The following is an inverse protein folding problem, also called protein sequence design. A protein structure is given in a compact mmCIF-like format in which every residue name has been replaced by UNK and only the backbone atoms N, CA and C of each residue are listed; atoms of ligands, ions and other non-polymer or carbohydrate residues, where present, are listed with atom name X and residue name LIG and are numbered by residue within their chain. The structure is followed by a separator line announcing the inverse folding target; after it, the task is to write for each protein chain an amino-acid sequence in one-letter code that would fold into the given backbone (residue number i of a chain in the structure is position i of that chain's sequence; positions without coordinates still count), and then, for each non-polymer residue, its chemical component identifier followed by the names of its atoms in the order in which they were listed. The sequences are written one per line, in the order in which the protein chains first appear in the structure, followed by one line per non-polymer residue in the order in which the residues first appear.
data_IF_470224841113
#
_entry.id   IF_470224841113
#
_cell.length_a   1.000
_cell.length_b   1.000
_cell.length_c   1.000
_cell.angle_alpha   90.00
_cell.angle_beta   90.00
_cell.angle_gamma   90.00
#
_symmetry.space_group_name_H-M   'P 1'
#
loop_
_entity.id
_entity.type
_entity.pdbx_description
1 polymer ?
#
# COMPACT_ATOMS: atom_id res chain seq x y z
N UNK A 1 9.04 -6.49 2.88
CA UNK A 1 9.71 -7.16 1.43
C UNK A 1 11.16 -7.49 2.75
N UNK A 2 11.99 -7.15 2.21
CA UNK A 2 13.34 -7.18 2.71
C UNK A 2 13.38 -7.32 4.22
N UNK A 3 13.01 -6.18 5.14
CA UNK A 3 13.00 -6.24 6.80
C UNK A 3 12.72 -7.60 7.25
N UNK A 4 11.66 -8.55 6.23
CA UNK A 4 10.59 -9.53 7.04
C UNK A 4 11.83 -10.78 6.94
N UNK A 5 12.85 -10.67 6.36
CA UNK A 5 14.30 -11.90 5.85
C UNK A 5 14.90 -11.38 6.84
N UNK A 6 15.07 -10.29 6.88
CA UNK A 6 16.39 -9.87 7.26
C UNK A 6 16.54 -9.30 9.18
N UNK A 7 15.08 -9.06 9.20
CA UNK A 7 15.48 -8.39 10.49
C UNK A 7 14.59 -9.58 11.98
N UNK A 8 14.58 -10.90 11.51
CA UNK A 8 14.69 -11.56 12.59
C UNK A 8 12.98 -11.51 13.80
N UNK A 9 12.46 -10.33 13.89
CA UNK A 9 11.38 -10.15 14.82
C UNK A 9 9.80 -10.05 13.79
N UNK A 10 10.07 -11.28 12.87
CA UNK A 10 8.47 -11.72 12.33
C UNK A 10 7.86 -10.85 11.66
N UNK A 11 7.52 -9.51 11.75
CA UNK A 11 6.69 -8.71 11.27
C UNK A 11 7.01 -8.29 9.99
N UNK A 12 6.03 -7.59 8.98
CA UNK A 12 5.81 -7.38 7.69
C UNK A 12 6.03 -5.55 7.45
N UNK A 13 5.80 -5.32 8.17
CA UNK A 13 5.79 -3.81 8.65
C UNK A 13 5.88 -3.45 9.90
N UNK A 14 6.56 -2.44 10.40
CA UNK A 14 7.17 -1.80 11.46
C UNK A 14 6.47 -0.37 12.03
N UNK A 15 6.66 0.24 10.83
CA UNK A 15 6.14 2.33 11.32
C UNK A 15 7.33 2.53 11.38
N UNK A 16 8.41 2.07 10.81
CA UNK A 16 9.98 2.99 11.15
C UNK A 16 9.74 4.15 10.05
N UNK A 17 10.73 4.96 10.21
CA UNK A 17 10.92 6.22 9.44
C UNK A 17 10.80 6.23 8.15
N UNK A 18 11.68 5.51 7.75
CA UNK A 18 12.46 4.74 6.76
C UNK A 18 11.32 4.13 5.53
N UNK A 19 10.28 3.23 6.36
CA UNK A 19 9.29 2.62 5.97
C UNK A 19 7.83 3.51 5.47
N UNK A 20 7.75 4.26 6.41
CA UNK A 20 6.66 5.90 6.62
C UNK A 20 7.26 6.98 5.52
N UNK A 21 8.47 7.22 5.57
CA UNK A 21 9.35 8.24 4.43
C UNK A 21 8.95 7.40 2.58
N UNK A 22 9.26 6.62 3.03
CA UNK A 22 8.82 5.83 1.50
C UNK A 22 7.11 5.27 1.19
N UNK A 23 6.31 5.36 2.38
CA UNK A 23 4.82 5.58 2.01
C UNK A 23 4.03 6.75 1.96
N UNK A 24 4.61 7.39 2.37
CA UNK A 24 4.09 9.10 2.41
C UNK A 24 3.78 9.04 0.58
N UNK A 25 4.20 9.50 -0.09
CA UNK A 25 4.55 9.60 -1.25
C UNK A 25 3.55 8.84 -2.35
N UNK A 26 3.00 7.51 -2.32
CA UNK A 26 2.17 6.63 -2.36
C UNK A 26 0.92 7.23 -2.14
N UNK A 27 0.41 7.65 -0.78
CA UNK A 27 -0.66 7.90 -0.69
C UNK A 27 -0.80 9.67 -1.19
N UNK A 28 -0.02 10.61 -1.65
CA UNK A 28 -0.58 11.61 -2.08
C UNK A 28 -0.38 11.48 -3.42
N UNK A 29 0.22 10.26 -3.98
CA UNK A 29 0.55 10.08 -5.46
C UNK A 29 -0.71 9.33 -5.38
N UNK A 30 -1.27 8.75 -5.05
CA UNK A 30 -3.00 7.98 -5.07
C UNK A 30 -4.09 8.86 -5.36
N UNK A 31 -3.84 10.23 -3.88
CA UNK A 31 -4.88 11.06 -4.23
C UNK A 31 -4.63 11.25 -5.30
N UNK A 32 -3.33 11.98 -6.39
CA UNK A 32 -2.81 13.13 -7.32
C UNK A 32 -3.64 12.29 -8.72
N UNK A 33 -3.65 10.69 -8.70
CA UNK A 33 -3.98 10.26 -9.82
C UNK A 33 -5.55 10.54 -9.77
N UNK A 34 -6.35 10.63 -8.92
CA UNK A 34 -7.43 10.49 -8.67
C UNK A 34 -7.92 11.58 -8.65
N UNK A 35 -6.61 12.80 -8.17
CA UNK A 35 -7.42 14.20 -8.82
C UNK A 35 -7.78 14.08 -10.56
N UNK A 36 -6.45 13.77 -11.16
CA UNK A 36 -6.08 13.74 -12.70
C UNK A 36 -6.89 12.76 -13.20
N UNK A 37 -7.83 12.04 -12.79
CA UNK A 37 -9.32 11.82 -13.26
C UNK A 37 -10.21 12.76 -13.30
N UNK A 38 -10.66 13.35 -12.15
CA UNK A 38 -11.64 14.62 -12.16
C UNK A 38 -11.16 15.94 -12.82
N UNK A 39 -9.62 16.31 -12.96
CA UNK A 39 -9.50 17.02 -13.94
C UNK A 39 -9.41 17.05 -15.61
N UNK A 40 -9.16 15.62 -15.69
CA UNK A 40 -9.17 15.45 -17.65
C UNK A 40 -10.92 14.95 -17.58
N UNK A 41 -11.58 14.67 -17.02
CA UNK A 41 -13.02 14.43 -17.23
C UNK A 41 -14.25 15.77 -17.09
N UNK A 42 -13.59 16.85 -16.19
CA UNK A 42 -14.76 17.70 -15.76
C UNK A 42 -13.74 19.11 -15.95
N UNK A 43 -12.78 19.31 -16.00
CA UNK A 43 -11.70 20.21 -15.84
C UNK A 43 -11.69 20.88 -14.18
N UNK A 44 -12.29 20.14 -12.91
CA UNK A 44 -11.64 20.82 -12.08
C UNK A 44 -10.89 20.09 -11.32
N UNK A 45 -10.83 20.86 -10.29
CA UNK A 45 -9.59 20.34 -9.03
C UNK A 45 -8.05 20.64 -10.13
N UNK A 46 -7.92 21.12 -10.73
CA UNK A 46 -6.78 21.35 -11.71
C UNK A 46 -5.40 22.59 -10.22
N UNK A 47 -5.55 22.94 -9.59
CA UNK A 47 -5.39 24.22 -8.29
C UNK A 47 -4.46 22.59 -7.53
N UNK A 48 -5.60 21.50 -6.86
CA UNK A 48 -5.68 20.56 -6.41
C UNK A 48 -4.62 19.60 -6.60
N UNK A 49 -4.82 19.21 -8.13
CA UNK A 49 -3.97 18.39 -8.60
C UNK A 49 -2.30 18.83 -8.87
N UNK A 50 -2.24 20.26 -9.30
CA UNK A 50 -0.49 20.81 -9.01
C UNK A 50 -0.27 20.87 -7.61
N UNK A 51 -0.85 20.40 -6.91
CA UNK A 51 -0.34 20.51 -5.12
C UNK A 51 0.00 19.40 -4.64
N UNK A 52 -0.61 18.44 -5.48
CA UNK A 52 -0.58 16.99 -4.94
C UNK A 52 0.66 16.19 -5.47
N UNK A 53 0.76 17.04 -6.98
CA UNK A 53 2.18 17.10 -7.62
C UNK A 53 2.69 17.17 -7.04
N UNK A 54 3.33 18.47 -6.65
CA UNK A 54 4.23 19.31 -5.58
C UNK A 54 4.62 18.21 -4.63
N UNK A 55 3.29 18.10 -3.33
CA UNK A 55 3.37 17.20 -2.61
C UNK A 55 3.95 15.97 -2.93
N UNK A 56 3.63 14.88 -3.83
CA UNK A 56 4.34 13.55 -3.35
C UNK A 56 5.65 13.73 -4.43
N UNK A 57 6.32 15.22 -5.16
CA UNK A 57 7.83 15.04 -5.18
C UNK A 57 8.23 15.58 -4.01
N UNK A 58 8.18 16.31 -3.39
CA UNK A 58 8.21 16.74 -2.20
C UNK A 58 8.62 15.60 -0.87
N UNK A 59 7.65 14.96 -0.58
CA UNK A 59 7.68 14.11 0.24
C UNK A 59 8.80 12.78 0.03
N UNK A 60 8.70 12.76 -1.62
CA UNK A 60 10.16 11.89 -2.06
C UNK A 60 11.37 12.26 -1.79
N UNK A 61 11.87 13.69 -1.84
CA UNK A 61 13.13 14.40 -1.58
C UNK A 61 13.14 14.00 0.10
N UNK A 62 12.12 14.58 0.89
CA UNK A 62 12.16 14.28 2.31
C UNK A 62 12.43 12.55 2.58
N UNK A 63 12.18 12.05 2.11
CA UNK A 63 12.51 10.39 2.31
C UNK A 63 13.88 10.06 2.12
N UNK A 64 14.34 10.76 1.35
CA UNK A 64 16.21 10.87 0.83
C UNK A 64 16.64 11.50 2.08
N UNK A 65 16.16 13.15 2.52
CA UNK A 65 16.85 13.88 3.87
C UNK A 65 16.75 12.77 4.60
N UNK A 66 15.71 11.91 4.89
CA UNK A 66 15.07 11.02 6.15
C UNK A 66 16.37 10.06 6.45
N UNK A 67 16.62 9.23 5.45
CA UNK A 67 17.61 8.08 5.62
C UNK A 67 18.79 8.93 5.47
N UNK A 68 19.56 9.89 4.69
CA UNK A 68 20.64 10.07 4.59
C UNK A 68 21.05 10.84 5.72
N UNK A 69 20.19 11.89 6.44
CA UNK A 69 20.75 13.06 7.20
C UNK A 69 21.67 12.26 8.40
N UNK A 70 21.16 11.13 8.78
CA UNK A 70 21.51 10.73 9.98
C UNK A 70 21.12 11.33 11.28
N UNK A 71 19.42 11.95 11.12
CA UNK A 71 18.80 12.56 11.89
C UNK A 71 17.80 11.89 12.69
N UNK A 72 17.46 10.72 12.04
CA UNK A 72 16.96 9.35 12.71
C UNK A 72 17.44 8.30 12.91
N UNK A 73 17.14 8.01 13.81
CA UNK A 73 18.13 6.41 14.15
C UNK A 73 16.76 5.20 13.60
N UNK A 74 17.48 4.18 12.43
CA UNK A 74 16.28 3.43 11.85
C UNK A 74 17.02 2.25 11.76
N UNK A 75 16.45 1.11 11.63
CA UNK A 75 17.31 0.04 11.14
C UNK A 75 17.18 -0.20 9.47
N UNK A 76 16.54 0.53 8.68
CA UNK A 76 16.99 1.14 7.59
C UNK A 76 17.79 2.18 6.70
N UNK A 77 18.37 2.86 7.93
CA UNK A 77 19.16 3.81 7.38
C UNK A 77 20.48 3.25 7.02
N UNK A 78 20.80 3.90 5.65
CA UNK A 78 22.02 3.85 5.78
C UNK A 78 23.24 4.70 5.29
N UNK A 79 24.05 4.75 5.54
CA UNK A 79 25.26 5.97 5.64
C UNK A 79 24.61 7.45 6.13
N UNK A 80 25.42 7.66 6.98
CA UNK A 80 25.08 8.83 8.18
C UNK A 80 26.29 9.89 7.72
N UNK A 81 25.99 10.82 7.37
CA UNK A 81 27.12 12.06 6.96
C UNK A 81 26.36 13.53 7.23
N UNK A 82 26.34 13.93 8.36
CA UNK A 82 25.88 15.54 8.97
C UNK A 82 26.13 16.62 7.50
N UNK A 83 27.02 16.30 6.78
CA UNK A 83 27.34 17.40 5.53
C UNK A 83 26.68 16.85 4.12
N UNK A 84 25.96 16.08 4.26
CA UNK A 84 25.20 15.29 2.92
C UNK A 84 23.83 15.60 3.25
N UNK A 85 23.38 15.39 5.07
CA UNK A 85 22.45 16.14 5.46
C UNK A 85 22.04 17.32 5.40
N UNK A 86 23.14 18.55 5.62
CA UNK A 86 22.64 19.97 5.14
C UNK A 86 22.56 20.18 3.82
N UNK A 87 23.23 19.92 2.80
CA UNK A 87 23.43 19.75 1.36
C UNK A 87 21.78 19.77 1.02
N UNK A 88 21.66 18.34 1.57
CA UNK A 88 20.00 17.86 1.25
C UNK A 88 19.33 18.84 1.64
N UNK A 89 19.05 19.53 2.88
CA UNK A 89 18.05 19.88 3.50
C UNK A 89 18.04 21.07 2.92
N UNK A 90 19.04 22.11 2.41
CA UNK A 90 19.44 23.39 1.85
C UNK A 90 18.32 23.26 0.35
N UNK A 91 18.93 22.08 -0.46
CA UNK A 91 18.31 21.46 -1.95
C UNK A 91 16.78 20.86 -1.19
N UNK A 92 16.31 21.17 -0.13
CA UNK A 92 14.89 20.71 -0.23
C UNK A 92 13.65 21.84 0.20
N UNK A 93 14.81 23.13 0.70
CA UNK A 93 14.43 24.28 1.30
C UNK A 93 13.93 24.94 -0.15
N UNK A 94 14.79 24.62 -0.94
CA UNK A 94 15.09 25.30 -2.14
C UNK A 94 13.91 24.86 -2.84
N UNK A 95 13.54 23.89 -3.74
CA UNK A 95 12.83 22.97 -4.05
C UNK A 95 11.71 22.90 -3.67
N UNK A 96 11.30 22.50 -2.36
CA UNK A 96 9.42 22.93 -1.93
C UNK A 96 9.36 23.81 -1.87
N UNK A 97 10.24 25.04 -1.24
CA UNK A 97 9.39 26.37 -0.79
C UNK A 97 9.41 27.02 -2.24
N UNK A 98 10.21 27.40 -3.45
CA UNK A 98 10.05 27.51 -4.91
C UNK A 98 9.07 27.01 -5.23
N UNK A 99 8.91 25.92 -5.42
CA UNK A 99 7.50 25.64 -5.95
C UNK A 99 6.23 25.73 -5.33
N UNK A 100 6.27 26.04 -4.16
CA UNK A 100 5.00 26.27 -2.83
C UNK A 100 4.94 27.67 -3.40
N UNK A 101 5.80 28.47 -3.59
CA UNK A 101 5.81 29.85 -4.01
C UNK A 101 5.09 30.26 -5.29
N UNK A 102 5.69 29.44 -6.15
CA UNK A 102 5.47 29.78 -7.65
C UNK A 102 3.84 29.25 -7.56
N UNK A 103 3.50 27.92 -6.82
CA UNK A 103 2.26 27.35 -6.39
C UNK A 103 1.16 28.71 -6.46
N UNK A 104 1.46 29.57 -5.13
CA UNK A 104 0.85 30.27 -4.27
C UNK A 104 0.62 31.76 -5.39
N UNK A 105 1.60 31.68 -6.20
CA UNK A 105 2.29 33.17 -7.34
C UNK A 105 0.73 32.62 -8.29
N UNK A 106 0.70 31.18 -8.85
CA UNK A 106 0.24 31.09 -10.02
C UNK A 106 -1.49 30.96 -10.55
N UNK A 107 -1.99 30.44 -8.56
CA UNK A 107 -2.80 29.71 -7.91
C UNK A 107 -3.99 30.16 -8.41
N UNK A 108 -4.64 31.71 -8.34
CA UNK A 108 -5.41 32.37 -9.00
C UNK A 108 -5.32 32.73 -10.54
N UNK A 109 -4.64 32.12 -10.88
CA UNK A 109 -4.87 32.20 -12.88
C UNK A 109 -5.66 31.04 -12.88
N UNK A 110 -5.77 29.65 -12.13
CA UNK A 110 -6.40 28.75 -12.47
C UNK A 110 -7.61 28.80 -12.10
N UNK A 111 -8.74 28.57 -13.32
CA UNK A 111 -9.79 28.70 -13.21
C UNK A 111 -10.17 27.26 -11.92
N UNK A 112 -11.25 27.52 -11.16
CA UNK A 112 -11.63 26.61 -10.35
C UNK A 112 -12.55 25.18 -11.07
N UNK A 113 -12.86 25.13 -12.10
CA UNK A 113 -13.98 24.34 -12.64
C UNK A 113 -15.41 24.62 -12.49
N UNK A 114 -16.14 23.48 -13.03
CA UNK A 114 -17.46 23.40 -12.77
C UNK A 114 -17.88 23.17 -11.47
N UNK A 115 -19.46 23.58 -11.09
CA UNK A 115 -20.08 23.22 -10.01
C UNK A 115 -19.96 21.40 -9.98
N UNK A 116 -20.26 20.70 -8.68
CA UNK A 116 -21.00 19.87 -8.46
C UNK A 116 -21.73 19.41 -6.86
N UNK A 117 -22.38 18.98 -6.27
CA UNK A 117 -23.67 18.53 -5.57
C UNK A 117 -22.34 17.63 -4.66
N UNK A 118 -22.51 17.87 -3.46
CA UNK A 118 -21.73 16.77 -1.63
C UNK A 118 -21.94 15.55 -2.11
N UNK A 119 -23.03 15.23 -3.06
CA UNK A 119 -23.28 13.73 -3.35
C UNK A 119 -22.87 13.68 -5.13
N UNK A 120 -21.88 13.30 -5.36
CA UNK A 120 -21.72 13.22 -6.91
C UNK A 120 -20.17 12.36 -6.49
N UNK A 121 -19.68 11.74 -8.23
CA UNK A 121 -18.42 11.14 -8.31
C UNK A 121 -17.21 12.18 -7.91
N UNK A 122 -17.31 13.27 -8.37
CA UNK A 122 -16.26 14.46 -8.13
C UNK A 122 -16.51 14.80 -6.33
N UNK A 123 -17.32 14.59 -5.50
CA UNK A 123 -17.70 14.60 -4.19
C UNK A 123 -16.90 13.81 -3.49
N UNK A 124 -16.89 12.50 -3.98
CA UNK A 124 -16.39 11.37 -3.49
C UNK A 124 -14.85 11.50 -3.62
N UNK A 125 -14.84 11.55 -4.79
CA UNK A 125 -13.50 11.57 -5.02
C UNK A 125 -12.19 12.50 -4.59
N UNK A 126 -13.31 13.88 -3.57
CA UNK A 126 -12.25 14.75 -3.22
C UNK A 126 -12.47 14.38 -1.96
N UNK A 127 -13.52 13.76 -1.15
CA UNK A 127 -13.53 13.26 -0.09
C UNK A 127 -12.34 12.27 0.30
N UNK A 128 -12.06 11.27 -0.75
CA UNK A 128 -11.12 10.57 -0.33
C UNK A 128 -9.68 10.89 -0.65
N UNK A 129 -9.53 11.84 -1.62
CA UNK A 129 -7.97 12.66 -2.09
C UNK A 129 -7.83 13.59 -0.37
N UNK A 130 -9.11 14.05 0.08
CA UNK A 130 -8.54 14.82 1.71
C UNK A 130 -8.12 13.76 2.71
N UNK A 131 -9.59 12.42 3.18
CA UNK A 131 -8.73 11.25 3.65
C UNK A 131 -7.03 11.38 3.37
N UNK A 132 -7.09 10.59 2.47
CA UNK A 132 -5.50 9.96 2.10
C UNK A 132 -4.67 11.61 2.08
N UNK A 133 -4.62 12.69 2.24
CA UNK A 133 -3.79 13.42 2.60
C UNK A 133 -3.99 14.00 4.12
N UNK A 134 -5.11 13.59 4.60
CA UNK A 134 -5.10 13.35 6.30
C UNK A 134 -4.32 12.53 6.54
N UNK A 135 -4.26 11.49 5.85
CA UNK A 135 -3.92 9.82 6.38
C UNK A 135 -2.49 9.73 6.55
N UNK A 136 -1.70 10.95 5.41
CA UNK A 136 -0.33 10.76 4.83
C UNK A 136 -0.03 12.17 5.87
N UNK A 137 -0.41 13.26 6.46
CA UNK A 137 -0.21 14.12 6.95
C UNK A 137 0.01 13.41 8.94
N UNK A 138 -0.65 12.35 8.90
CA UNK A 138 -0.54 12.01 10.39
C UNK A 138 0.21 11.14 10.45
N UNK A 139 0.95 10.52 9.15
CA UNK A 139 2.14 9.70 9.43
C UNK A 139 3.56 10.52 8.90
N UNK A 140 3.09 11.44 8.79
CA UNK A 140 4.60 12.64 8.57
C UNK A 140 4.27 12.96 10.13
N UNK A 141 3.62 13.37 10.67
CA UNK A 141 3.50 14.29 11.69
C UNK A 141 3.98 12.94 12.57
N UNK A 142 3.40 11.53 13.02
CA UNK A 142 4.32 10.89 14.35
C UNK A 142 6.10 10.47 13.55
N UNK A 143 6.16 10.75 12.28
CA UNK A 143 7.56 10.48 11.86
C UNK A 143 8.29 11.65 12.44
N UNK A 144 7.89 13.05 11.89
CA UNK A 144 8.65 14.29 12.25
C UNK A 144 8.70 14.78 14.03
N UNK A 145 7.27 14.28 14.73
CA UNK A 145 7.56 14.82 15.85
C UNK A 145 8.42 14.13 16.88
N UNK A 146 9.30 13.17 16.78
CA UNK A 146 10.36 12.89 17.64
C UNK A 146 11.64 13.88 17.46
N UNK A 147 11.84 14.46 15.94
CA UNK A 147 12.88 15.10 15.57
C UNK A 147 12.50 16.49 16.13
N UNK A 148 11.21 17.05 16.07
CA UNK A 148 10.88 18.58 16.30
C UNK A 148 11.45 18.53 18.00
N UNK A 149 10.78 17.41 18.80
CA UNK A 149 10.91 17.39 20.26
C UNK A 149 12.92 17.76 20.54
N UNK A 150 13.16 16.95 19.61
CA UNK A 150 14.82 16.99 20.12
C UNK A 150 15.72 18.07 19.47
N UNK A 151 14.96 18.79 18.19
CA UNK A 151 15.53 20.31 18.19
C UNK A 151 14.71 21.46 19.22
N UNK A 152 14.18 21.09 19.77
CA UNK A 152 13.75 21.97 20.50
C UNK A 152 14.34 21.97 21.79
N UNK A 153 15.44 20.66 22.08
CA UNK A 153 15.97 20.28 23.74
C UNK A 153 14.62 20.07 24.18
N UNK A 154 13.67 19.07 24.00
CA UNK A 154 12.25 19.39 24.67
C UNK A 154 12.27 17.86 25.42
N UNK A 155 12.96 17.14 25.11
CA UNK A 155 13.28 15.50 25.49
C UNK A 155 13.49 14.49 23.92
N UNK A 156 13.73 13.16 24.29
CA UNK A 156 13.59 12.30 23.00
C UNK A 156 12.85 11.15 23.35
N UNK A 157 11.73 11.51 22.16
CA UNK A 157 10.58 10.40 22.40
C UNK A 157 10.55 9.16 21.24
N UNK A 158 10.03 8.00 21.37
CA UNK A 158 9.93 7.37 19.80
C UNK A 158 8.50 7.14 20.14
N UNK A 159 8.07 7.31 18.77
CA UNK A 159 6.81 6.94 18.25
C UNK A 159 6.53 5.93 17.47
N UNK A 160 5.99 4.13 17.98
CA UNK A 160 5.35 3.73 17.08
C UNK A 160 4.29 2.83 16.97
N UNK A 161 4.14 2.21 16.21
CA UNK A 161 2.99 1.36 16.00
C UNK A 161 1.83 1.98 16.61
N UNK A 162 1.77 1.71 18.02
CA UNK A 162 -0.06 2.08 18.99
C UNK A 162 0.25 3.77 17.94
N UNK A 163 0.86 4.19 17.90
CA UNK A 163 0.38 5.32 17.47
C UNK A 163 0.08 5.42 15.58
N UNK A 164 0.24 4.77 15.03
CA UNK A 164 0.00 4.93 13.38
C UNK A 164 -1.18 4.03 13.18
N UNK A 165 -0.94 2.92 14.11
CA UNK A 165 -2.16 2.20 13.60
C UNK A 165 -3.80 2.54 14.35
N UNK A 166 -3.74 3.26 15.38
CA UNK A 166 -4.76 3.69 15.89
C UNK A 166 -5.21 5.48 15.05
N UNK A 167 -4.13 5.77 14.33
CA UNK A 167 -4.38 6.65 13.34
C UNK A 167 -4.91 6.95 11.93
N UNK A 168 -3.88 5.86 11.68
CA UNK A 168 -4.01 5.33 10.36
C UNK A 168 -5.71 4.16 9.50
N UNK A 169 -6.23 3.80 10.42
CA UNK A 169 -7.33 2.76 10.43
C UNK A 169 -8.39 3.52 10.48
N UNK A 170 -8.67 4.59 11.07
CA UNK A 170 -9.80 5.12 11.16
C UNK A 170 -9.82 5.93 9.81
N UNK A 171 -8.97 6.60 9.10
CA UNK A 171 -8.85 7.28 8.45
C UNK A 171 -9.04 6.89 6.94
N UNK A 172 -8.11 5.22 6.78
CA UNK A 172 -7.97 4.29 5.22
C UNK A 172 -9.32 3.67 5.72
N UNK A 173 -10.50 3.29 6.72
CA UNK A 173 -11.88 3.24 6.95
C UNK A 173 -12.75 3.36 5.54
N UNK A 174 -12.77 4.75 6.14
CA UNK A 174 -13.94 5.57 5.26
C UNK A 174 -13.52 5.76 3.99
N UNK A 175 -12.41 5.88 3.94
CA UNK A 175 -11.50 5.94 2.71
C UNK A 175 -11.67 4.65 1.73
N UNK A 176 -11.53 3.40 1.87
CA UNK A 176 -12.01 2.15 1.29
C UNK A 176 -13.82 2.29 0.96
N UNK A 177 -14.33 2.43 1.86
CA UNK A 177 -15.60 2.49 2.04
C UNK A 177 -16.31 3.27 0.61
N UNK A 178 -15.62 4.53 1.10
CA UNK A 178 -16.04 5.41 -0.31
C UNK A 178 -15.59 4.90 -1.56
N UNK A 179 -14.19 4.11 -1.78
CA UNK A 179 -13.87 3.43 -2.91
C UNK A 179 -14.89 2.48 -3.59
N UNK A 180 -15.95 1.57 -2.83
CA UNK A 180 -16.94 0.93 -3.76
C UNK A 180 -17.56 1.91 -3.69
N UNK A 181 -18.28 3.26 -3.62
CA UNK A 181 -18.96 4.01 -3.90
C UNK A 181 -18.64 4.97 -5.32
N UNK A 182 -17.74 5.66 -4.88
CA UNK A 182 -17.58 6.22 -5.79
C UNK A 182 -17.65 6.27 -7.56
N UNK A 183 -16.96 4.82 -7.90
CA UNK A 183 -17.09 4.69 -9.31
C UNK A 183 -18.51 4.41 -9.71
N UNK A 184 -19.30 4.05 -8.71
CA UNK A 184 -20.91 3.80 -9.34
C UNK A 184 -22.13 5.44 -9.38
N UNK A 185 -21.37 5.89 -8.03
CA UNK A 185 -22.08 7.80 -8.34
C UNK A 185 -21.67 8.38 -9.85
N UNK A 186 -22.99 8.87 -10.01
CA UNK A 186 -22.80 9.88 -11.43
C UNK A 186 -21.91 11.14 -11.37
N UNK A 187 -21.41 11.70 -12.42
CA UNK A 187 -21.12 12.93 -12.13
C UNK A 187 -21.86 14.21 -12.21
N UNK A 188 -21.39 15.35 -11.29
CA UNK A 188 -22.35 16.58 -11.06
C UNK A 188 -23.11 16.14 -9.82
N UNK A 189 -24.14 15.17 -10.06
CA UNK A 189 -24.75 15.05 -9.42
C UNK A 189 -25.79 13.26 -8.96
N UNK A 190 -25.43 12.94 -8.01
CA UNK A 190 -25.96 11.39 -7.84
C UNK A 190 -27.14 11.84 -6.69
N UNK A 191 -28.34 10.52 -6.97
CA UNK A 191 -29.13 10.41 -5.94
C UNK A 191 -28.89 9.43 -4.95
N UNK A 192 -29.20 9.67 -3.95
CA UNK A 192 -28.80 8.83 -2.79
C UNK A 192 -29.38 7.66 -2.55
N UNK A 193 -31.28 8.05 -2.96
CA UNK A 193 -31.41 7.06 -3.12
C UNK A 193 -31.45 5.51 -4.37
N UNK A 194 -31.25 6.01 -5.42
CA UNK A 194 -30.81 5.12 -6.63
C UNK A 194 -29.43 4.34 -5.79
N UNK A 195 -28.70 5.41 -5.38
CA UNK A 195 -27.16 4.35 -4.86
C UNK A 195 -27.30 3.22 -4.05
N UNK A 196 -28.24 3.74 -3.01
CA UNK A 196 -28.99 2.49 -2.21
C UNK A 196 -29.07 1.47 -2.34
N UNK A 197 -30.23 1.67 -3.33
CA UNK A 197 -31.01 0.76 -4.13
C UNK A 197 -29.95 -0.65 -4.60
N UNK A 198 -28.98 0.39 -5.36
CA UNK A 198 -28.16 -0.53 -6.39
C UNK A 198 -27.02 -1.41 -5.60
N UNK A 199 -26.71 -0.71 -3.80
CA UNK A 199 -25.64 -0.93 -3.46
C UNK A 199 -25.95 -1.98 -2.41
N UNK A 200 -27.10 -2.06 -1.79
CA UNK A 200 -27.83 -2.72 -0.07
C UNK A 200 -27.61 -4.35 -0.56
N UNK A 201 -27.44 -4.87 -1.72
CA UNK A 201 -27.31 -6.18 -1.69
C UNK A 201 -25.80 -6.68 -1.73
N UNK A 202 -24.62 -5.46 -2.19
CA UNK A 202 -23.40 -6.09 -2.02
C UNK A 202 -23.18 -5.60 -0.49
N UNK A 203 -23.56 -4.65 0.02
CA UNK A 203 -23.46 -4.10 1.57
C UNK A 203 -23.96 -5.29 2.51
N UNK A 204 -25.15 -6.23 1.79
CA UNK A 204 -25.82 -7.24 2.97
C UNK A 204 -24.78 -8.49 2.61
N UNK A 205 -24.31 -8.74 1.45
CA UNK A 205 -23.63 -9.84 1.08
C UNK A 205 -21.91 -9.47 1.96
N UNK A 206 -21.04 -8.75 2.07
CA UNK A 206 -20.30 -7.95 2.65
C UNK A 206 -20.41 -8.08 4.46
N UNK A 207 -21.36 -7.14 4.85
CA UNK A 207 -21.44 -7.28 6.21
C UNK A 207 -22.13 -8.57 6.93
N UNK A 208 -22.85 -9.86 6.22
CA UNK A 208 -23.12 -11.11 6.55
C UNK A 208 -21.52 -11.79 6.99
N UNK A 209 -21.25 -12.04 5.71
CA UNK A 209 -19.82 -12.38 5.22
C UNK A 209 -18.70 -12.09 6.37
N UNK A 210 -18.49 -10.93 6.26
CA UNK A 210 -18.00 -10.10 7.31
C UNK A 210 -18.00 -10.48 8.90
N UNK A 211 -19.08 -11.11 9.57
CA UNK A 211 -19.91 -11.19 10.38
C UNK A 211 -19.73 -12.72 10.90
N UNK A 212 -19.89 -13.76 9.55
CA UNK A 212 -19.88 -15.04 9.52
C UNK A 212 -18.80 -15.84 9.75
N UNK A 213 -18.01 -15.44 8.67
CA UNK A 213 -16.77 -16.08 8.41
C UNK A 213 -15.59 -15.95 9.29
N UNK A 214 -15.39 -15.13 10.46
CA UNK A 214 -14.06 -15.10 11.42
C UNK A 214 -14.69 -15.96 12.78
N UNK A 215 -16.01 -15.71 12.65
CA UNK A 215 -16.95 -17.01 13.57
C UNK A 215 -16.39 -18.41 13.51
N UNK A 216 -17.10 -18.73 12.12
CA UNK A 216 -16.68 -20.01 11.61
C UNK A 216 -14.81 -20.27 11.34
N UNK A 217 -14.02 -19.33 11.89
CA UNK A 217 -12.46 -19.74 12.20
C UNK A 217 -12.15 -19.90 13.26
N UNK A 218 -13.19 -19.33 14.02
CA UNK A 218 -12.48 -19.35 15.95
C UNK A 218 -12.18 -18.77 16.41
N UNK A 219 -12.23 -17.43 15.65
CA UNK A 219 -11.93 -16.09 16.58
C UNK A 219 -12.95 -14.75 16.10
N UNK A 220 -13.25 -13.85 16.41
CA UNK A 220 -14.20 -13.01 15.60
C UNK A 220 -13.27 -11.55 17.15
N UNK A 221 -13.24 -10.51 16.68
CA UNK A 221 -13.10 -9.24 16.69
C UNK A 221 -13.56 -8.29 15.93
N UNK A 222 -13.99 -6.73 16.45
CA UNK A 222 -14.37 -6.09 15.13
C UNK A 222 -13.95 -5.24 14.22
N UNK A 223 -12.38 -5.36 14.45
CA UNK A 223 -11.58 -5.19 13.48
C UNK A 223 -11.01 -5.75 12.68
N UNK A 224 -11.23 -7.12 13.25
CA UNK A 224 -11.03 -8.28 11.56
C UNK A 224 -12.56 -8.06 11.20
N UNK A 225 -13.21 -8.18 11.79
CA UNK A 225 -14.73 -8.47 10.76
C UNK A 225 -14.33 -6.72 10.13
N UNK A 226 -14.12 -5.52 10.28
CA UNK A 226 -14.52 -4.49 10.04
C UNK A 226 -13.64 -4.66 8.43
N UNK A 227 -12.17 -5.23 8.82
CA UNK A 227 -11.23 -5.73 7.07
C UNK A 227 -11.95 -6.18 6.61
N UNK A 228 -12.66 -7.31 6.59
CA UNK A 228 -13.30 -8.38 6.26
C UNK A 228 -14.62 -7.59 5.10
N UNK A 229 -15.61 -7.17 5.71
CA UNK A 229 -16.30 -5.68 5.49
C UNK A 229 -15.73 -5.13 4.38
N UNK A 230 -14.77 -4.27 4.80
CA UNK A 230 -14.39 -3.56 3.68
C UNK A 230 -13.60 -3.97 2.18
N UNK A 231 -12.81 -5.73 2.60
CA UNK A 231 -12.37 -5.51 1.66
C UNK A 231 -13.54 -6.37 0.45
N UNK A 232 -14.40 -7.70 1.59
CA UNK A 232 -15.43 -7.60 0.73
C UNK A 232 -16.35 -6.75 0.01
N UNK A 233 -16.82 -5.56 0.46
CA UNK A 233 -17.65 -4.61 -0.22
C UNK A 233 -16.65 -4.30 -1.17
N UNK A 234 -15.51 -3.47 -1.21
CA UNK A 234 -14.94 -3.11 -2.82
C UNK A 234 -15.19 -4.21 -3.82
N UNK A 235 -15.05 -5.72 -3.22
CA UNK A 235 -15.17 -6.52 -4.43
C UNK A 235 -16.40 -6.73 -5.51
N UNK A 236 -17.43 -6.65 -4.13
CA UNK A 236 -19.05 -6.54 -4.33
C UNK A 236 -19.08 -5.46 -5.01
N UNK A 237 -19.16 -4.13 -5.21
CA UNK A 237 -19.08 -3.19 -5.54
C UNK A 237 -18.60 -3.13 -6.68
N UNK A 238 -17.19 -3.58 -6.71
CA UNK A 238 -17.10 -3.47 -8.25
C UNK A 238 -17.52 -4.81 -9.30
N UNK A 239 -18.03 -6.32 -8.47
CA UNK A 239 -18.96 -6.98 -9.62
C UNK A 239 -20.00 -5.93 -9.83
N UNK A 240 -20.82 -5.35 -8.99
CA UNK A 240 -21.87 -4.85 -9.31
C UNK A 240 -21.80 -3.44 -10.64
N UNK A 241 -20.74 -3.17 -10.44
CA UNK A 241 -20.24 -1.89 -11.06
C UNK A 241 -19.96 -2.44 -13.27
N UNK A 242 -19.41 -3.71 -12.50
CA UNK A 242 -19.02 -4.29 -13.60
C UNK A 242 -20.08 -4.93 -14.49
N UNK A 243 -21.26 -5.29 -13.77
CA UNK A 243 -22.35 -5.94 -14.05
C UNK A 243 -23.23 -5.03 -14.50
N UNK A 244 -23.61 -3.74 -14.33
CA UNK A 244 -24.28 -2.68 -15.05
C UNK A 244 -23.15 -2.50 -16.46
N UNK A 245 -22.22 -1.83 -16.35
CA UNK A 245 -21.35 -2.28 -17.19
C UNK A 245 -21.62 -2.97 -18.60
N UNK A 246 -21.29 -3.56 -18.24
CA UNK A 246 -21.91 -5.07 -19.20
C UNK A 246 -22.92 -5.12 -19.86
N UNK A 247 -24.14 -4.43 -18.98
CA UNK A 247 -25.95 -4.40 -19.65
C UNK A 247 -26.15 -3.53 -20.88
N UNK A 248 -24.84 -2.35 -20.08
CA UNK A 248 -25.09 -1.30 -21.51
C UNK A 248 -24.27 -1.46 -22.77
N UNK A 249 -23.33 -2.74 -22.90
CA UNK A 249 -23.03 -2.78 -24.26
C UNK A 249 -23.63 -3.92 -24.90
N UNK A 250 -23.76 -3.99 -25.96
CA UNK A 250 -24.22 -4.40 -27.27
C UNK A 250 -23.37 -5.37 -28.02
N UNK A 251 -23.86 -6.93 -27.64
CA UNK A 251 -22.96 -7.76 -28.47
C UNK A 251 -23.48 -9.06 -27.83
N UNK A 252 -23.25 -10.52 -29.03
CA UNK A 252 -23.53 -11.70 -28.96
C UNK A 252 -23.07 -12.80 -28.28
N UNK A 253 -22.29 -12.12 -27.32
CA UNK A 253 -22.11 -12.98 -25.98
C UNK A 253 -21.42 -12.08 -24.90
N UNK A 254 -21.07 -12.97 -23.83
CA UNK A 254 -20.64 -12.07 -22.65
C UNK A 254 -18.58 -11.99 -22.76
N UNK A 255 -18.38 -12.68 -23.26
CA UNK A 255 -16.82 -12.46 -23.69
C UNK A 255 -16.04 -11.36 -24.81
N UNK A 256 -17.87 -11.54 -25.93
CA UNK A 256 -17.40 -10.02 -26.92
C UNK A 256 -17.59 -9.01 -25.85
N UNK A 257 -18.84 -8.61 -24.71
CA UNK A 257 -18.92 -7.31 -23.95
C UNK A 257 -17.78 -6.98 -23.22
N UNK A 258 -17.06 -8.23 -22.77
CA UNK A 258 -15.94 -8.19 -21.66
C UNK A 258 -14.43 -7.52 -22.40
N UNK A 259 -14.72 -7.89 -23.59
CA UNK A 259 -13.34 -7.50 -24.46
C UNK A 259 -13.65 -5.87 -24.63
N UNK A 260 -15.25 -5.24 -25.15
CA UNK A 260 -15.35 -4.24 -25.58
C UNK A 260 -14.71 -3.61 -24.38
N UNK A 261 -14.99 -3.88 -23.11
CA UNK A 261 -14.84 -2.89 -21.33
C UNK A 261 -13.42 -2.49 -21.65
N UNK A 262 -13.25 -0.92 -21.84
CA UNK A 262 -12.01 -0.22 -21.94
C UNK A 262 -10.51 -1.01 -20.68
N UNK A 263 -9.84 -1.17 -21.42
CA UNK A 263 -9.08 -1.32 -20.47
C UNK A 263 -8.39 -0.05 -19.59
N UNK A 264 -8.69 1.20 -18.97
CA UNK A 264 -8.47 1.83 -18.08
C UNK A 264 -9.50 1.36 -17.15
N UNK A 265 -10.37 1.11 -17.91
CA UNK A 265 -11.61 0.26 -16.46
C UNK A 265 -11.50 -1.01 -16.13
N UNK A 266 -10.88 -1.95 -16.48
CA UNK A 266 -9.99 -3.35 -15.69
C UNK A 266 -9.19 -2.74 -15.03
N UNK A 267 -8.09 -1.65 -15.74
CA UNK A 267 -7.14 -1.55 -14.55
C UNK A 267 -7.38 -0.87 -13.16
N UNK A 268 -8.35 -0.02 -13.26
CA UNK A 268 -9.10 0.53 -12.12
C UNK A 268 -9.74 -0.97 -11.36
N UNK A 269 -10.31 -1.65 -12.14
CA UNK A 269 -11.16 -2.36 -11.18
C UNK A 269 -10.10 -3.29 -10.31
N UNK A 270 -8.56 -4.05 -11.40
CA UNK A 270 -7.92 -4.37 -10.56
C UNK A 270 -6.77 -4.09 -9.84
N UNK A 271 -7.19 -2.38 -9.81
CA UNK A 271 -6.30 -1.77 -9.08
C UNK A 271 -6.73 -1.83 -7.70
N UNK A 272 -8.49 -1.62 -7.42
CA UNK A 272 -8.81 -1.31 -6.51
C UNK A 272 -9.21 -3.27 -5.98
N UNK A 273 -9.57 -4.41 -6.66
CA UNK A 273 -9.49 -5.53 -6.34
C UNK A 273 -7.93 -5.88 -5.80
N UNK A 274 -6.74 -5.37 -6.05
CA UNK A 274 -5.48 -5.42 -5.59
C UNK A 274 -5.78 -4.87 -3.64
N UNK A 275 -6.36 -3.69 -3.74
CA UNK A 275 -6.56 -3.51 -2.41
C UNK A 275 -7.18 -4.20 -1.28
N UNK A 276 -8.16 -4.97 -1.66
CA UNK A 276 -9.49 -5.98 -1.60
C UNK A 276 -8.30 -7.01 -0.80
N UNK A 277 -7.62 -7.75 -1.38
CA UNK A 277 -6.41 -8.43 -1.66
C UNK A 277 -5.56 -8.21 -0.27
N UNK A 278 -5.16 -6.97 -0.73
CA UNK A 278 -4.20 -6.76 0.99
C UNK A 278 -5.00 -6.33 1.96
N UNK A 279 -6.07 -5.79 1.77
CA UNK A 279 -6.69 -5.62 3.48
C UNK A 279 -7.02 -7.08 3.99
N UNK A 280 -7.33 -8.05 2.80
CA UNK A 280 -7.62 -9.39 3.34
C UNK A 280 -6.46 -9.97 4.18
N UNK A 281 -5.06 -9.67 3.27
CA UNK A 281 -3.74 -10.22 4.12
C UNK A 281 -4.00 -9.56 5.55
N UNK A 282 -3.62 -8.25 6.09
CA UNK A 282 -3.12 -7.30 6.98
C UNK A 282 -4.15 -8.19 7.96
N UNK A 283 -5.88 -8.35 7.80
CA UNK A 283 -6.66 -8.62 8.56
C UNK A 283 -6.37 -10.14 8.88
N UNK A 284 -6.25 -10.69 8.11
CA UNK A 284 -6.13 -12.09 8.38
C UNK A 284 -4.73 -12.52 9.34
N UNK A 285 -3.35 -11.67 8.98
CA UNK A 285 -2.48 -11.82 9.70
C UNK A 285 -2.30 -11.40 11.13
N UNK A 286 -2.84 -10.01 10.96
CA UNK A 286 -3.18 -9.44 12.85
C UNK A 286 -3.97 -10.30 13.50
N UNK A 287 -5.26 -10.82 12.72
CA UNK A 287 -6.35 -11.64 13.20
C UNK A 287 -5.93 -13.45 13.41
N UNK A 288 -4.80 -13.56 12.76
CA UNK A 288 -5.09 -15.37 13.22
C UNK A 288 -3.50 -15.68 13.50
N UNK A 289 -2.21 -14.64 13.47
CA UNK A 289 -1.08 -14.90 13.40
C UNK A 289 -0.85 -15.63 14.81
N UNK A 290 0.36 -16.40 15.16
CA UNK A 290 0.61 -17.35 16.17
C UNK A 290 2.20 -17.24 16.31
N UNK A 291 2.51 -16.76 17.64
CA UNK A 291 3.78 -16.40 17.65
C UNK A 291 4.19 -17.12 19.36
N UNK A 292 5.52 -17.78 19.07
CA UNK A 292 6.05 -18.23 20.34
C UNK A 292 7.87 -18.22 20.16
N UNK A 293 8.22 -17.49 21.59
CA UNK A 293 9.64 -17.29 21.54
C UNK A 293 10.09 -18.08 22.80
N UNK A 294 10.88 -19.03 22.77
CA UNK A 294 11.41 -20.36 22.92
C UNK A 294 12.65 -20.36 23.41
N UNK A 295 13.39 -21.25 24.16
CA UNK A 295 14.55 -21.53 24.44
C UNK A 295 14.20 -23.15 23.94
N UNK A 296 15.02 -23.74 23.14
CA UNK A 296 15.21 -25.07 22.69
C UNK A 296 16.32 -25.70 22.51
N UNK A 297 16.66 -26.77 22.73
CA UNK A 297 17.72 -27.59 23.19
C UNK A 297 17.65 -28.37 22.20
N UNK A 298 18.68 -29.09 22.10
CA UNK A 298 18.63 -29.88 20.41
C UNK A 298 17.70 -31.26 20.91
N UNK A 299 17.12 -31.34 19.80
CA UNK A 299 16.19 -32.65 19.68
C UNK A 299 14.84 -31.86 20.50
N UNK A 300 14.68 -30.52 21.17
CA UNK A 300 13.24 -29.91 21.74
C UNK A 300 12.50 -29.87 20.71
N UNK A 301 11.10 -29.90 20.82
CA UNK A 301 9.65 -29.53 19.90
C UNK A 301 9.01 -28.81 20.56
N UNK A 302 8.80 -27.56 19.37
CA UNK A 302 7.81 -26.60 19.91
C UNK A 302 6.47 -26.81 18.94
N UNK A 303 5.35 -26.12 19.24
CA UNK A 303 4.05 -26.42 18.63
C UNK A 303 3.59 -24.80 18.53
N UNK A 304 3.41 -24.68 17.15
CA UNK A 304 2.11 -23.25 17.13
C UNK A 304 1.83 -23.33 15.72
N UNK A 305 0.17 -22.96 15.63
CA UNK A 305 -0.47 -22.87 14.69
C UNK A 305 -0.91 -24.56 14.11
N UNK A 306 -0.62 -25.09 14.82
CA UNK A 306 -0.76 -27.35 14.45
C UNK A 306 0.31 -27.54 14.19
N UNK A 307 1.47 -26.44 13.70
CA UNK A 307 2.97 -27.11 13.50
C UNK A 307 3.66 -27.55 14.47
N UNK A 308 4.37 -28.63 14.65
CA UNK A 308 5.33 -28.94 15.15
C UNK A 308 7.03 -28.71 14.99
N UNK A 309 7.58 -27.93 15.56
CA UNK A 309 8.94 -27.55 15.04
C UNK A 309 9.95 -28.33 15.92
N UNK A 310 10.88 -29.21 15.03
CA UNK A 310 11.83 -29.65 15.85
C UNK A 310 13.44 -28.79 15.61
N UNK A 311 14.04 -28.60 16.63
CA UNK A 311 15.64 -27.96 16.58
C UNK A 311 16.75 -29.31 16.67
N UNK A 312 17.22 -29.23 15.44
CA UNK A 312 17.98 -30.30 15.53
C UNK A 312 20.13 -29.63 15.73
N UNK A 313 19.81 -28.31 16.22
CA UNK A 313 20.69 -27.47 16.32
C UNK A 313 21.55 -26.75 15.39
N UNK A 314 22.39 -26.05 15.52
CA UNK A 314 23.59 -24.99 14.91
C UNK A 314 24.45 -25.93 14.21
N UNK A 315 25.14 -25.42 12.80
CA UNK A 315 26.48 -25.89 12.55
C UNK A 315 26.87 -24.14 12.18
N UNK A 316 28.36 -24.09 12.45
CA UNK A 316 28.71 -23.09 11.52
C UNK A 316 29.02 -22.90 9.98
N UNK A 317 28.84 -21.91 9.64
CA UNK A 317 29.03 -22.37 8.02
C UNK A 317 29.76 -20.76 8.15
N UNK A 318 30.40 -20.86 6.56
CA UNK A 318 31.55 -19.99 5.87
C UNK A 318 30.93 -19.44 4.66
N UNK A 319 30.20 -17.85 5.01
CA UNK A 319 30.09 -17.51 3.40
C UNK A 319 30.43 -16.13 2.80
N UNK A 320 29.86 -16.18 1.62
CA UNK A 320 31.31 -15.49 1.15
C UNK A 320 31.45 -14.10 1.30
N UNK A 321 30.90 -13.45 2.52
CA UNK A 321 31.43 -11.82 3.13
C UNK A 321 30.92 -12.13 4.39
N UNK A 322 30.87 -13.48 5.16
CA UNK A 322 30.06 -13.71 6.75
C UNK A 322 30.14 -14.59 7.38
N UNK A 323 30.16 -14.65 8.48
CA UNK A 323 30.51 -16.23 8.96
C UNK A 323 28.86 -16.56 10.06
N UNK A 324 28.58 -17.61 9.96
CA UNK A 324 26.65 -17.54 10.32
C UNK A 324 26.58 -19.01 11.40
N UNK A 325 25.85 -18.70 12.18
CA UNK A 325 25.19 -19.85 12.94
C UNK A 325 24.23 -20.74 12.17
N UNK A 326 24.29 -21.53 11.29
CA UNK A 326 22.82 -22.13 10.92
C UNK A 326 22.25 -23.11 11.61
N UNK A 327 21.19 -22.83 12.22
CA UNK A 327 19.93 -23.71 12.80
C UNK A 327 19.18 -25.06 11.60
N UNK A 328 18.81 -25.77 12.23
CA UNK A 328 17.87 -26.51 11.09
C UNK A 328 16.80 -27.16 12.21
N UNK A 329 15.76 -26.92 11.57
CA UNK A 329 14.08 -27.15 11.93
C UNK A 329 13.33 -27.81 11.23
N UNK A 330 13.11 -29.35 11.94
CA UNK A 330 12.17 -29.74 11.06
C UNK A 330 10.98 -29.08 11.71
N UNK A 331 10.05 -29.28 10.10
CA UNK A 331 8.47 -28.53 10.41
C UNK A 331 7.82 -29.71 10.22
N UNK A 332 6.78 -30.42 11.08
CA UNK A 332 6.01 -31.44 11.40
C UNK A 332 4.44 -30.66 11.18
N UNK A 333 3.28 -31.30 10.40
CA UNK A 333 1.87 -31.28 10.72
C UNK A 333 1.22 -32.42 10.79
N UNK A 334 0.28 -32.98 11.92
CA UNK A 334 -0.01 -34.26 12.24
C UNK A 334 0.74 -35.58 11.50
N UNK A 335 1.85 -35.42 12.33
CA UNK A 335 3.39 -36.93 11.77
C UNK A 335 3.57 -36.33 10.38
N UNK A 336 3.02 -35.36 9.48
CA UNK A 336 3.76 -35.33 8.25
C UNK A 336 4.71 -34.48 8.28
N UNK A 337 6.17 -34.52 8.09
CA UNK A 337 7.34 -33.69 7.58
C UNK A 337 6.62 -32.62 6.27
N UNK A 338 6.46 -31.34 6.80
CA UNK A 338 6.33 -30.34 5.86
C UNK A 338 6.87 -29.93 5.11
N UNK A 339 8.09 -29.23 6.10
CA UNK A 339 9.48 -28.90 5.42
C UNK A 339 10.50 -28.89 6.27
N UNK A 340 12.08 -28.30 6.17
CA UNK A 340 13.02 -28.23 7.32
C UNK A 340 13.45 -26.68 6.66
N UNK A 341 13.78 -26.18 7.97
CA UNK A 341 14.19 -24.40 7.62
C UNK A 341 15.35 -24.02 8.31
N UNK A 342 15.99 -23.63 7.55
CA UNK A 342 17.49 -23.26 8.08
C UNK A 342 17.58 -21.52 8.05
N UNK A 343 17.03 -20.90 9.39
CA UNK A 343 17.88 -19.64 9.88
C UNK A 343 18.77 -19.79 10.20
N UNK A 344 19.82 -18.40 10.21
CA UNK A 344 20.92 -18.22 10.42
C UNK A 344 20.94 -16.50 11.34
N UNK A 345 22.07 -16.71 12.26
CA UNK A 345 22.63 -15.42 12.69
C UNK A 345 24.01 -15.48 12.33
N UNK A 346 23.96 -14.42 11.33
CA UNK A 346 24.94 -14.12 10.85
C UNK A 346 25.86 -12.69 11.07
N UNK A 347 27.57 -12.87 10.85
CA UNK A 347 28.55 -12.02 11.79
C UNK A 347 29.21 -11.49 10.27
N UNK A 348 29.26 -10.16 9.75
CA UNK A 348 29.73 -9.99 8.76
C UNK A 348 31.14 -8.96 9.39
N UNK A 349 32.19 -9.20 8.87
CA UNK A 349 33.47 -9.07 9.77
C UNK A 349 33.71 -8.01 8.67
N UNK A 350 33.44 -7.11 8.02
CA UNK A 350 33.54 -5.98 7.64
C UNK A 350 33.00 -4.88 8.39
N UNK A 351 31.80 -4.76 8.78
CA UNK A 351 31.14 -4.05 9.32
C UNK A 351 31.29 -4.39 10.88
N UNK A 352 31.39 -5.25 11.44
CA UNK A 352 31.38 -5.98 12.63
C UNK A 352 29.81 -5.84 13.53
N UNK A 353 29.04 -6.20 12.14
CA UNK A 353 27.33 -6.12 12.54
C UNK A 353 27.03 -7.81 12.78
N UNK A 354 26.35 -8.01 13.56
CA UNK A 354 25.29 -9.32 13.68
C UNK A 354 24.17 -9.10 13.33
N UNK A 355 23.46 -9.90 12.11
CA UNK A 355 22.33 -9.78 11.79
C UNK A 355 21.46 -11.37 11.72
N UNK A 356 19.51 -11.49 11.76
CA UNK A 356 19.55 -12.29 11.80
C UNK A 356 18.86 -12.53 10.37
N UNK A 357 19.28 -13.85 9.39
CA UNK A 357 18.38 -14.23 8.22
C UNK A 357 17.16 -15.11 9.15
N UNK A 358 16.27 -14.62 8.60
CA UNK A 358 15.10 -15.35 9.04
C UNK A 358 14.74 -16.97 7.75
N UNK A 359 14.51 -18.28 8.66
CA UNK A 359 14.08 -19.15 7.38
C UNK A 359 12.65 -18.76 7.60
N UNK A 360 12.01 -18.92 6.51
CA UNK A 360 10.81 -18.70 5.53
C UNK A 360 10.14 -19.77 4.43
N UNK A 361 9.10 -20.55 5.41
CA UNK A 361 8.32 -21.30 4.09
C UNK A 361 7.34 -20.93 4.02
N UNK A 362 7.19 -20.15 2.57
CA UNK A 362 6.12 -19.17 2.46
C UNK A 362 5.17 -20.08 1.85
N UNK A 363 3.87 -19.41 1.42
CA UNK A 363 2.41 -20.56 1.10
C UNK A 363 1.46 -19.22 1.20
N UNK A 364 0.64 -19.64 -0.40
CA UNK A 364 -0.77 -18.95 -0.11
C UNK A 364 -1.34 -18.70 0.75
N UNK A 365 -1.54 -19.42 1.75
CA UNK A 365 -2.21 -19.35 3.24
C UNK A 365 -1.69 -18.96 4.22
N UNK A 366 -0.71 -19.63 4.11
CA UNK A 366 0.82 -19.21 5.68
C UNK A 366 2.02 -19.22 5.00
N UNK A 367 2.56 -18.23 5.85
CA UNK A 367 4.02 -18.83 6.16
C UNK A 367 4.40 -19.37 7.22
N UNK A 368 5.21 -20.50 7.36
CA UNK A 368 6.12 -20.71 8.23
C UNK A 368 7.49 -19.60 8.96
N UNK A 369 7.44 -19.19 10.12
CA UNK A 369 8.79 -18.34 10.02
C UNK A 369 9.37 -18.99 11.09
N UNK A 370 10.93 -18.84 11.46
CA UNK A 370 11.94 -19.28 11.84
C UNK A 370 13.14 -18.16 12.36
N UNK A 371 13.25 -17.84 13.23
CA UNK A 371 14.38 -17.18 13.52
C UNK A 371 15.21 -17.09 14.84
N UNK A 372 16.82 -16.98 14.93
CA UNK A 372 17.36 -17.56 15.70
C UNK A 372 17.69 -16.32 16.73
N UNK A 373 17.38 -15.98 17.55
CA UNK A 373 18.18 -14.95 18.57
C UNK A 373 19.40 -15.57 19.05
N UNK A 374 19.96 -15.01 20.25
CA UNK A 374 21.02 -15.47 20.76
C UNK A 374 21.11 -16.76 21.50
N UNK A 375 22.46 -17.37 21.19
CA UNK A 375 23.01 -18.43 21.77
C UNK A 375 22.76 -18.15 23.52
N UNK A 376 22.35 -19.54 23.83
CA UNK A 376 21.82 -19.75 25.55
C UNK A 376 22.63 -20.98 26.12
N UNK A 377 22.69 -21.20 27.35
CA UNK A 377 23.91 -21.38 28.20
C UNK A 377 23.79 -23.27 27.54
N UNK A 378 24.46 -24.10 27.82
CA UNK A 378 24.46 -25.86 27.38
C UNK A 378 23.43 -25.53 25.78
N UNK A 379 24.64 -24.69 25.06
CA UNK A 379 24.30 -25.30 23.55
C UNK A 379 22.71 -25.04 23.38
N UNK A 380 21.49 -24.59 24.20
CA UNK A 380 20.51 -23.89 23.69
C UNK A 380 20.45 -22.45 23.01
N UNK A 381 19.31 -22.71 22.46
CA UNK A 381 19.22 -21.56 21.78
C UNK A 381 18.04 -20.26 22.06
N UNK A 382 17.79 -19.30 22.15
CA UNK A 382 16.78 -18.60 21.81
C UNK A 382 15.98 -18.45 20.61
N UNK A 383 14.84 -18.89 20.59
CA UNK A 383 14.13 -19.10 19.06
C UNK A 383 12.46 -18.51 18.99
N UNK A 384 12.75 -17.93 18.10
CA UNK A 384 11.07 -17.54 17.51
C UNK A 384 10.37 -17.81 16.62
N UNK A 385 9.28 -18.12 16.90
CA UNK A 385 8.58 -18.78 16.03
C UNK A 385 7.41 -18.63 15.32
N UNK A 386 7.22 -18.04 14.08
CA UNK A 386 5.90 -17.93 13.63
C UNK A 386 5.18 -19.06 13.22
N UNK A 387 3.92 -18.67 12.92
CA UNK A 387 2.73 -19.29 11.70
C UNK A 387 2.01 -18.10 11.32
N UNK A 388 1.83 -17.56 10.57
CA UNK A 388 1.02 -16.38 9.68
C UNK A 388 0.11 -16.49 8.33
N UNK A 389 -0.60 -16.52 8.63
CA UNK A 389 -1.76 -16.19 7.47
C UNK A 389 -1.96 -15.76 6.69
N UNK A 390 -1.80 -16.08 5.01
CA UNK A 390 -1.54 -14.91 4.45
C UNK A 390 -0.68 -13.47 4.36
N UNK A 391 0.24 -13.40 4.44
CA UNK A 391 1.08 -13.06 4.41
C UNK A 391 1.62 -12.38 2.54
N UNK A 392 1.57 -13.45 1.45
CA UNK A 392 1.69 -13.68 0.44
C UNK A 392 0.51 -12.63 0.06
N UNK A 393 -0.69 -12.47 0.57
CA UNK A 393 -1.43 -11.67 0.33
C UNK A 393 -1.74 -9.91 0.40
N UNK A 394 -0.38 -9.73 1.13
CA UNK A 394 -0.46 -8.18 1.63
C UNK A 394 0.48 -8.05 0.05
N UNK A 395 1.65 -8.40 -0.21
CA UNK A 395 2.61 -8.44 -1.37
C UNK A 395 2.00 -8.90 -2.89
N UNK A 396 0.95 -9.70 -2.69
CA UNK A 396 0.48 -9.81 -4.03
C UNK A 396 -0.93 -9.08 -4.50
N UNK A 397 -1.20 -8.37 -3.12
CA UNK A 397 -2.41 -7.12 -3.11
C UNK A 397 -1.44 -6.13 -3.55
N UNK A 398 -0.54 -5.48 -3.53
CA UNK A 398 0.28 -4.49 -3.98
C UNK A 398 1.16 -4.73 -5.47
N UNK A 399 1.12 -6.00 -5.75
CA UNK A 399 1.44 -6.84 -7.56
C UNK A 399 0.40 -6.27 -8.03
N UNK A 400 -0.90 -6.82 -7.78
CA UNK A 400 -2.21 -6.26 -8.46
C UNK A 400 -2.49 -4.98 -8.47
N UNK A 401 -2.08 -3.83 -7.37
CA UNK A 401 -2.41 -2.91 -7.69
C UNK A 401 -1.58 -1.93 -8.61
N UNK A 402 -0.39 -2.61 -8.89
CA UNK A 402 0.67 -2.31 -9.23
C UNK A 402 0.50 -2.67 -11.22
N UNK A 403 -0.45 -3.91 -11.90
CA UNK A 403 -0.68 -4.35 -12.58
C UNK A 403 -1.75 -3.35 -13.28
N UNK A 404 -2.71 -3.17 -11.80
CA UNK A 404 -4.18 -2.38 -12.49
C UNK A 404 -3.76 -1.37 -12.92
N UNK A 405 -2.27 -0.39 -12.38
CA UNK A 405 -1.90 0.46 -12.94
C UNK A 405 -1.54 0.75 -14.47
N UNK A 406 -0.31 -0.05 -14.12
CA UNK A 406 0.07 -0.38 -15.86
C UNK A 406 -1.16 -1.10 -17.16
N UNK A 407 -2.38 -1.84 -16.55
CA UNK A 407 -3.23 -1.92 -17.57
C UNK A 407 -3.88 -0.83 -17.77
N UNK A 408 -4.24 0.19 -16.65
CA UNK A 408 -5.11 1.51 -17.21
C UNK A 408 -3.77 2.38 -18.46
N UNK A 409 -3.07 2.38 -17.90
CA UNK A 409 -2.14 3.38 -18.82
C UNK A 409 -1.75 2.70 -19.91
N UNK A 410 -2.12 1.60 -20.61
CA UNK A 410 -2.10 0.64 -21.60
C UNK A 410 -3.25 0.94 -22.33
N UNK A 411 -4.03 1.52 -22.17
CA UNK A 411 -5.46 2.14 -22.93
C UNK A 411 -5.16 2.71 -24.17
N UNK A 412 -5.78 2.62 -24.92
CA UNK A 412 -6.01 3.40 -26.17
C UNK A 412 -6.09 4.48 -26.46
N UNK A 413 -7.01 5.29 -25.88
CA UNK A 413 -7.18 6.57 -25.55
C UNK A 413 -5.64 7.52 -25.56
N UNK A 414 -4.96 7.28 -24.93
CA UNK A 414 -3.90 7.58 -25.21
C UNK A 414 -2.55 7.22 -26.30
N UNK A 415 -3.23 6.46 -26.48
CA UNK A 415 -2.53 6.13 -28.20
C UNK A 415 -2.91 7.33 -29.34
N UNK A 416 -4.46 7.46 -29.12
CA UNK A 416 -5.03 8.28 -29.89
C UNK A 416 -4.65 9.51 -29.74
N UNK A 417 -4.38 10.02 -28.10
CA UNK A 417 -4.72 11.34 -28.47
C UNK A 417 -2.99 11.89 -28.96
N UNK A 418 -1.87 10.76 -28.87
CA UNK A 418 -0.58 11.24 -29.11
C UNK A 418 -0.55 11.17 -30.88
N UNK A 419 -1.43 10.51 -31.40
CA UNK A 419 -1.59 10.72 -32.80
C UNK A 419 -1.97 11.64 -33.41
N UNK A 420 -3.32 12.44 -32.75
CA UNK A 420 -3.80 13.63 -32.97
C UNK A 420 -3.20 14.50 -32.95
N UNK A 421 -1.82 14.76 -31.91
CA UNK A 421 -1.28 15.90 -31.96
C UNK A 421 -0.08 15.70 -32.72
N UNK A 422 -0.07 14.46 -33.27
CA UNK A 422 1.20 14.82 -34.51
C UNK A 422 0.18 15.10 -35.60
N UNK A 423 -0.39 14.98 -36.30
CA UNK A 423 -1.41 15.51 -37.29
C UNK A 423 -1.10 16.97 -37.64
N UNK A 424 -0.62 17.23 -38.60
CA UNK A 424 -0.68 19.24 -38.54
C UNK A 424 -2.00 19.56 -38.69
N UNK A 425 -2.33 20.61 -38.19
CA UNK A 425 -3.67 21.01 -38.52
C UNK A 425 -3.73 21.75 -39.55
N UNK A 426 -4.32 20.66 -40.71
CA UNK A 426 -4.67 21.45 -41.85
C UNK A 426 -5.60 22.33 -41.93
N UNK A 427 -5.02 23.60 -41.92
CA UNK A 427 -6.17 24.52 -42.08
C UNK A 427 -7.03 24.66 -43.07
N UNK A 428 -8.62 24.46 -43.30
CA UNK A 428 -9.15 24.08 -44.28
C UNK A 428 -8.74 25.64 -45.11
N UNK A 429 -8.31 25.27 -46.13
CA UNK A 429 -7.98 26.57 -47.10
C UNK A 429 -9.54 26.94 -47.39
N UNK A 430 -9.50 28.33 -47.22
CA UNK A 430 -10.52 29.35 -47.42
C UNK A 430 -11.16 29.35 -48.87
N UNK A 431 -12.66 28.79 -49.38
CA UNK A 431 -13.30 28.23 -50.36
C UNK A 431 -13.05 29.75 -50.85
N UNK A 432 -12.49 30.16 -52.16
CA UNK A 432 -12.12 31.25 -52.87
C UNK A 432 -13.71 31.88 -53.27
N UNK A 433 -14.78 32.26 -53.52
CA UNK A 433 -15.99 32.56 -54.28
C UNK A 433 -15.73 33.03 -55.18
N UNK A 434 -15.90 32.23 -56.02
CA UNK A 434 -16.14 33.46 -57.32
C UNK A 434 -17.70 33.42 -57.68
N UNK A 435 -17.29 34.78 -57.92
CA UNK A 435 -18.82 35.44 -58.11
C UNK A 435 -18.62 35.21 -60.02
N UNK A 436 -19.88 34.51 -60.46
CA UNK A 436 -20.50 34.80 -61.92
C UNK A 436 -21.45 35.82 -61.34
N UNK A 437 -21.54 36.87 -62.17
CA UNK A 437 -22.94 37.48 -62.61
C UNK A 437 -22.12 37.84 -63.81
N UNK A 438 -23.27 37.91 -65.26
CA UNK A 438 -22.72 38.37 -66.72
C UNK A 438 -22.88 39.42 -67.00
#
# INVERSE_FOLDING_TARGET
GWAYYELGWGGWWFWDPVENASFMPWLAGTALVHSLAVTDKRGGFKVWTVLLAIMAFSLSLLGTFLVRSGVLTSVHAFATDPKRGTFILAFLALVIGGSLALYAWRAPRVGLGGSFAMVSREGMLLANNVLLVAAMGSVLLGTLYPLFLDALDLGKISVGPPYFDSVFAPLMAPAIFLMGIGPLAQWKKAELPNLVNRLKWAFGVSLVTALVLPFVMGKWTPLLSLGLLLALWVVTTAVVGLRERLAHIDGPGLSSRMAAVPRSYWGMLVAHCGIAVFVVGVTMVKGFETESDVRMNVGETATIGGYTFRFDGTEDIVGPNYTAARGTFHVSRDGRETTVLYPEKRRYTAQNQVMTEAAIDPGLLRDLYVSLGEPLDGGAWSVRLYHKPFVDWIWGGCFVMALGGVLAISDRRYRLAWRKEKEPNVVPAASTARHQVA
#
